data_IF_629106099324
#
_entry.id   IF_629106099324
#
_cell.length_a   1.000
_cell.length_b   1.000
_cell.length_c   1.000
_cell.angle_alpha   90.00
_cell.angle_beta   90.00
_cell.angle_gamma   90.00
#
_symmetry.space_group_name_H-M   'P 1'
#
loop_
_entity.id
_entity.type
_entity.pdbx_description
1 polymer ?
#
# COMPACT_ATOMS: atom_id res chain seq x y z
N UNK A 1 -25.51 46.41 -4.79
CA UNK A 1 -24.45 45.39 -4.66
C UNK A 1 -24.76 44.45 -3.57
N UNK A 2 -25.47 43.47 -4.35
CA UNK A 2 -25.77 42.39 -3.14
C UNK A 2 -24.20 41.17 -3.21
N UNK A 3 -23.70 41.42 -1.93
CA UNK A 3 -22.65 40.31 -1.41
C UNK A 3 -22.93 39.03 -1.75
N UNK A 4 -22.30 38.20 -2.79
CA UNK A 4 -22.15 37.01 -2.95
C UNK A 4 -22.06 36.37 -2.35
N UNK A 5 -22.91 35.14 -1.66
CA UNK A 5 -22.84 34.41 -0.43
C UNK A 5 -21.88 33.00 -1.11
N UNK A 6 -20.54 33.05 -0.65
CA UNK A 6 -19.74 31.98 -0.66
C UNK A 6 -20.60 30.87 -0.71
N UNK A 7 -20.00 29.83 -1.44
CA UNK A 7 -20.77 28.35 -1.21
C UNK A 7 -20.29 27.71 0.02
N UNK A 8 -20.77 26.80 0.74
CA UNK A 8 -19.94 26.37 1.65
C UNK A 8 -19.13 25.20 1.08
N UNK A 9 -17.80 25.60 1.92
CA UNK A 9 -17.20 24.51 1.90
C UNK A 9 -17.27 23.65 2.19
N UNK A 10 -17.96 22.29 1.78
CA UNK A 10 -18.18 20.84 1.90
C UNK A 10 -16.77 20.59 2.59
N UNK A 11 -17.25 20.47 4.23
CA UNK A 11 -15.60 19.37 5.20
C UNK A 11 -15.46 18.60 3.99
N UNK A 12 -14.22 17.87 3.72
CA UNK A 12 -13.87 16.62 3.08
C UNK A 12 -14.57 15.24 3.69
N UNK A 13 -15.61 14.82 2.80
CA UNK A 13 -16.23 13.75 3.54
C UNK A 13 -15.35 12.54 3.49
N UNK A 14 -15.89 12.30 5.25
CA UNK A 14 -14.80 11.14 5.31
C UNK A 14 -15.41 9.43 4.80
N UNK A 15 -14.43 8.52 4.88
CA UNK A 15 -14.99 7.97 3.36
C UNK A 15 -14.98 6.76 4.07
N UNK A 16 -16.16 5.74 3.84
CA UNK A 16 -16.27 4.52 4.23
C UNK A 16 -16.52 4.01 3.02
N UNK A 17 -15.65 2.18 3.23
CA UNK A 17 -16.06 1.31 1.83
C UNK A 17 -17.22 0.77 1.97
N UNK A 18 -18.31 1.44 2.28
CA UNK A 18 -19.99 1.49 2.19
C UNK A 18 -20.51 2.51 0.91
N UNK A 19 -21.19 1.84 -0.58
CA UNK A 19 -21.63 2.68 -0.93
C UNK A 19 -23.26 2.54 -1.00
N UNK A 20 -23.88 3.90 -1.25
CA UNK A 20 -25.02 4.20 -1.29
C UNK A 20 -25.75 4.57 -2.57
N UNK A 21 -26.47 4.38 -3.47
CA UNK A 21 -27.17 4.59 -4.41
C UNK A 21 -27.25 6.61 -4.61
N UNK A 22 -27.98 6.76 -3.09
CA UNK A 22 -28.23 8.39 -3.35
C UNK A 22 -27.22 9.47 -3.25
N UNK A 23 -25.72 8.68 -3.04
CA UNK A 23 -24.36 9.62 -2.73
C UNK A 23 -23.65 9.42 -3.89
N UNK A 24 -24.21 8.68 -4.79
CA UNK A 24 -23.53 8.49 -6.65
C UNK A 24 -23.58 9.86 -6.83
N UNK A 25 -21.80 10.61 -7.57
CA UNK A 25 -21.63 11.77 -7.74
C UNK A 25 -22.03 11.59 -9.31
N UNK A 26 -22.73 12.26 -9.79
CA UNK A 26 -23.01 12.57 -10.71
C UNK A 26 -22.38 12.92 -12.21
N UNK A 27 -21.18 13.38 -11.79
CA UNK A 27 -19.82 14.05 -12.67
C UNK A 27 -18.90 12.64 -12.78
N UNK A 28 -19.31 11.57 -12.12
CA UNK A 28 -18.43 10.60 -12.39
C UNK A 28 -18.91 9.78 -14.04
N UNK A 29 -17.35 9.45 -14.53
CA UNK A 29 -17.92 8.60 -16.18
C UNK A 29 -18.28 7.17 -15.47
N UNK A 30 -19.04 7.45 -16.71
CA UNK A 30 -20.15 6.13 -16.47
C UNK A 30 -19.49 4.87 -16.43
N UNK A 31 -19.64 4.20 -15.47
CA UNK A 31 -19.31 2.87 -15.30
C UNK A 31 -19.14 1.56 -17.15
N UNK A 32 -18.30 0.82 -17.73
CA UNK A 32 -18.17 0.06 -18.58
C UNK A 32 -18.94 -0.95 -18.39
N UNK A 33 -19.56 -1.74 -18.76
CA UNK A 33 -20.38 -3.31 -18.68
C UNK A 33 -20.45 -3.98 -19.79
N UNK A 34 -19.13 -4.71 -20.10
CA UNK A 34 -19.40 -5.46 -21.15
C UNK A 34 -19.45 -6.67 -21.14
N UNK A 35 -20.57 -7.54 -21.65
CA UNK A 35 -21.48 -8.53 -21.52
C UNK A 35 -20.78 -9.38 -22.53
N UNK A 36 -20.13 -10.75 -22.07
CA UNK A 36 -19.61 -11.45 -22.82
C UNK A 36 -20.07 -12.90 -23.04
N UNK A 37 -21.78 -13.18 -23.04
CA UNK A 37 -22.23 -14.63 -22.74
C UNK A 37 -21.69 -15.45 -23.20
N UNK A 38 -20.76 -15.69 -24.01
CA UNK A 38 -20.03 -16.75 -24.96
C UNK A 38 -18.29 -17.16 -24.85
N UNK A 39 -18.22 -16.58 -22.96
CA UNK A 39 -17.06 -16.36 -22.68
C UNK A 39 -15.84 -16.51 -23.61
N UNK A 40 -15.33 -15.28 -24.92
CA UNK A 40 -14.83 -14.70 -25.71
C UNK A 40 -13.54 -14.94 -25.29
N UNK A 41 -12.20 -15.94 -25.52
CA UNK A 41 -10.72 -16.12 -24.44
C UNK A 41 -10.65 -14.69 -25.36
N UNK A 42 -10.41 -14.13 -26.52
CA UNK A 42 -9.91 -13.05 -27.45
C UNK A 42 -10.31 -11.34 -26.17
N UNK A 43 -11.44 -11.60 -25.49
CA UNK A 43 -11.70 -10.27 -24.50
C UNK A 43 -10.91 -10.45 -23.22
N UNK A 44 -10.92 -11.39 -22.18
CA UNK A 44 -10.19 -11.77 -21.31
C UNK A 44 -9.00 -11.51 -21.93
N UNK A 45 -8.32 -12.14 -22.83
CA UNK A 45 -6.92 -11.79 -22.99
C UNK A 45 -6.49 -10.34 -23.09
N UNK A 46 -7.52 -9.56 -24.26
CA UNK A 46 -7.27 -8.13 -24.30
C UNK A 46 -7.15 -7.27 -23.14
N UNK A 47 -8.46 -7.93 -22.26
CA UNK A 47 -8.27 -6.94 -20.91
C UNK A 47 -7.31 -7.41 -20.16
N UNK A 48 -6.66 -8.48 -20.00
CA UNK A 48 -5.22 -8.94 -19.25
C UNK A 48 -3.97 -8.26 -19.82
N UNK A 49 -3.89 -7.97 -21.46
CA UNK A 49 -3.13 -7.21 -21.98
C UNK A 49 -3.55 -5.39 -21.97
N UNK A 50 -4.44 -5.35 -21.48
CA UNK A 50 -4.56 -3.73 -21.10
C UNK A 50 -4.27 -3.02 -19.57
N UNK A 51 -3.65 -3.85 -19.03
CA UNK A 51 -3.30 -3.97 -17.53
C UNK A 51 -2.22 -3.04 -17.82
N UNK A 52 -1.61 -1.73 -17.74
CA UNK A 52 -0.98 -0.86 -17.40
C UNK A 52 -0.53 -0.11 -16.04
N UNK A 53 0.11 -0.52 -15.20
CA UNK A 53 0.45 0.66 -13.93
C UNK A 53 0.72 1.57 -14.04
N UNK A 54 1.80 1.44 -14.65
CA UNK A 54 2.55 3.56 -15.37
C UNK A 54 1.69 4.10 -16.04
N UNK A 55 0.69 3.70 -16.07
CA UNK A 55 -0.95 4.11 -16.77
C UNK A 55 -1.70 4.64 -16.15
N UNK A 56 -1.77 4.39 -14.74
CA UNK A 56 -3.12 4.30 -13.42
C UNK A 56 -3.94 3.45 -14.07
N UNK A 57 -3.89 2.35 -15.24
CA UNK A 57 -4.65 0.85 -15.56
C UNK A 57 -4.63 -0.40 -14.79
N UNK A 58 -5.51 -0.98 -14.08
CA UNK A 58 -5.09 -1.87 -13.37
C UNK A 58 -5.99 -2.85 -14.31
N UNK A 59 -5.65 -4.06 -14.56
CA UNK A 59 -6.62 -5.17 -14.72
C UNK A 59 -6.42 -6.12 -13.98
N UNK A 60 -7.39 -6.88 -13.33
CA UNK A 60 -7.42 -7.86 -12.18
C UNK A 60 -8.74 -9.34 -13.10
N UNK A 61 -8.10 -10.19 -12.55
CA UNK A 61 -9.21 -11.51 -13.17
C UNK A 61 -9.01 -12.22 -11.50
N UNK A 62 -10.14 -11.91 -10.92
CA UNK A 62 -10.14 -12.23 -9.50
C UNK A 62 -9.69 -14.02 -9.20
N UNK A 63 -9.45 -13.98 -7.75
CA UNK A 63 -9.27 -15.62 -7.25
C UNK A 63 -10.83 -16.06 -7.40
N UNK A 64 -11.14 -17.07 -7.96
CA UNK A 64 -12.41 -17.48 -8.02
C UNK A 64 -12.25 -18.41 -6.76
N UNK A 65 -13.42 -18.54 -6.34
CA UNK A 65 -14.36 -18.53 -4.94
C UNK A 65 -14.39 -18.46 -3.98
N UNK A 66 -13.85 -17.55 -3.44
CA UNK A 66 -13.58 -16.47 -2.23
C UNK A 66 -14.76 -15.92 -1.85
N UNK A 67 -15.90 -16.08 -1.25
CA UNK A 67 -17.16 -15.28 -0.06
C UNK A 67 -17.28 -14.30 -0.03
N UNK A 68 -15.72 -13.70 0.59
CA UNK A 68 -16.30 -12.56 1.23
C UNK A 68 -15.56 -11.31 0.90
N UNK A 69 -15.62 -10.08 1.08
CA UNK A 69 -15.58 -8.68 -0.15
C UNK A 69 -14.26 -8.43 -0.12
N UNK A 70 -13.31 -9.11 1.23
CA UNK A 70 -12.12 -8.55 1.29
C UNK A 70 -11.53 -9.22 0.07
N UNK A 71 -11.23 -10.68 -0.11
CA UNK A 71 -10.50 -11.41 -1.60
C UNK A 71 -10.43 -10.38 -2.50
N UNK A 72 -11.83 -9.74 -2.80
CA UNK A 72 -11.48 -8.80 -4.03
C UNK A 72 -10.59 -7.60 -3.78
N UNK A 73 -10.24 -7.25 -2.40
CA UNK A 73 -9.64 -6.04 -1.91
C UNK A 73 -8.10 -6.51 -2.22
N UNK A 74 -7.98 -8.02 -1.57
CA UNK A 74 -6.04 -8.66 -1.91
C UNK A 74 -6.23 -8.66 -2.88
N UNK A 75 -6.61 -9.13 -4.08
CA UNK A 75 -6.59 -9.08 -5.45
C UNK A 75 -6.51 -7.89 -6.09
N UNK A 76 -6.69 -6.95 -5.72
CA UNK A 76 -6.42 -5.58 -6.02
C UNK A 76 -4.84 -5.05 -5.36
N UNK A 77 -4.89 -5.01 -4.73
CA UNK A 77 -3.36 -5.46 -3.43
C UNK A 77 -3.04 -5.53 -4.23
N UNK A 78 -2.67 -7.28 -5.09
CA UNK A 78 -1.56 -7.98 -5.62
C UNK A 78 -1.69 -7.41 -6.73
N UNK A 79 -2.32 -6.63 -7.40
CA UNK A 79 -2.34 -6.16 -8.75
C UNK A 79 -1.53 -4.52 -8.76
N UNK A 80 -1.71 -3.81 -7.48
CA UNK A 80 -0.80 -2.88 -7.17
C UNK A 80 0.39 -3.38 -6.78
N UNK A 81 0.92 -4.79 -7.27
CA UNK A 81 1.81 -5.40 -6.93
C UNK A 81 2.52 -5.45 -5.30
N UNK A 82 1.01 -5.11 -4.73
CA UNK A 82 1.53 -5.45 -2.91
C UNK A 82 1.15 -6.70 -2.29
N UNK A 83 1.74 -7.42 -1.72
CA UNK A 83 1.67 -8.60 -1.23
C UNK A 83 1.60 -8.66 0.38
N UNK A 84 0.41 -9.44 0.47
CA UNK A 84 -0.50 -9.31 2.26
C UNK A 84 0.86 -10.88 2.45
N UNK A 85 1.08 -10.65 3.89
CA UNK A 85 2.21 -11.26 5.06
C UNK A 85 2.07 -12.81 4.09
N UNK A 86 2.95 -13.49 4.43
CA UNK A 86 2.78 -14.72 4.12
C UNK A 86 2.43 -15.30 5.36
N UNK A 87 1.50 -16.71 5.08
CA UNK A 87 0.83 -17.74 6.15
C UNK A 87 2.14 -18.12 7.15
N UNK A 88 2.40 -17.86 8.22
CA UNK A 88 3.92 -18.69 8.79
C UNK A 88 2.97 -19.71 10.44
N UNK A 89 3.58 -20.43 10.04
CA UNK A 89 3.06 -21.78 11.49
C UNK A 89 2.80 -20.99 12.82
N UNK A 90 3.48 -19.75 13.40
CA UNK A 90 3.89 -19.45 14.19
C UNK A 90 3.18 -18.23 14.79
N UNK A 91 2.49 -17.83 13.28
CA UNK A 91 2.15 -16.28 13.89
C UNK A 91 0.88 -16.52 12.98
N UNK A 92 -0.95 -15.73 13.66
CA UNK A 92 -1.90 -15.71 12.92
C UNK A 92 -1.64 -14.43 11.92
N UNK A 93 -2.46 -14.66 11.11
CA UNK A 93 -2.85 -13.45 10.05
C UNK A 93 -2.73 -12.22 10.87
N UNK A 94 -2.39 -11.04 10.19
CA UNK A 94 -2.72 -9.83 10.61
C UNK A 94 -4.29 -9.40 10.76
N UNK A 95 -4.98 -8.52 11.71
CA UNK A 95 -6.27 -8.71 12.43
C UNK A 95 -7.03 -7.83 10.62
N UNK A 96 -5.97 -6.85 10.26
CA UNK A 96 -6.35 -6.28 8.90
C UNK A 96 -6.74 -6.63 7.71
N UNK A 97 -6.00 -8.07 7.34
CA UNK A 97 -6.10 -9.43 6.18
C UNK A 97 -7.51 -9.66 6.63
N UNK A 98 -7.82 -9.98 7.64
CA UNK A 98 -9.29 -10.48 8.09
C UNK A 98 -10.35 -9.70 8.03
N UNK A 99 -10.85 -8.32 8.26
CA UNK A 99 -11.19 -7.66 8.35
C UNK A 99 -11.55 -6.94 7.03
N UNK A 100 -12.65 -7.22 6.42
CA UNK A 100 -13.10 -6.92 5.84
C UNK A 100 -12.60 -4.83 4.91
N UNK A 101 -13.29 -4.25 5.80
CA UNK A 101 -13.13 -3.02 5.74
C UNK A 101 -11.87 -2.22 5.72
N UNK A 102 -10.71 -3.17 6.53
CA UNK A 102 -9.94 -3.03 6.44
C UNK A 102 -8.85 -3.04 5.50
N UNK A 103 -9.08 -4.29 4.72
CA UNK A 103 -8.64 -4.21 3.48
C UNK A 103 -9.16 -3.73 2.73
N UNK A 104 -10.46 -3.11 2.60
CA UNK A 104 -10.58 -1.66 1.68
C UNK A 104 -10.40 -0.96 1.74
N UNK A 105 -9.88 -0.30 2.98
CA UNK A 105 -9.20 1.40 3.11
C UNK A 105 -7.89 1.00 2.70
N UNK A 106 -7.58 0.15 2.80
CA UNK A 106 -5.83 -0.19 2.77
C UNK A 106 -5.61 -0.19 1.06
N UNK A 107 -6.54 -0.74 0.38
CA UNK A 107 -6.95 -0.50 -1.18
C UNK A 107 -7.00 0.43 -1.58
N UNK A 108 -7.78 1.60 -1.08
CA UNK A 108 -8.02 2.78 -1.23
C UNK A 108 -7.17 3.93 -1.26
N UNK A 109 -6.77 3.87 -0.08
CA UNK A 109 -5.08 4.46 0.01
C UNK A 109 -4.09 4.06 -1.08
N UNK A 110 -3.71 2.89 -1.30
CA UNK A 110 -3.20 2.62 -2.55
C UNK A 110 -3.36 3.13 -3.73
N UNK A 111 -5.02 2.68 -4.08
CA UNK A 111 -5.18 3.16 -5.29
C UNK A 111 -4.78 4.83 -5.80
N UNK A 112 -5.50 5.57 -4.50
CA UNK A 112 -5.30 7.24 -4.52
C UNK A 112 -3.78 7.70 -4.74
N UNK A 113 -3.07 6.89 -4.19
CA UNK A 113 -1.48 7.62 -3.94
C UNK A 113 -1.33 6.56 -5.29
N UNK A 114 -1.50 5.70 -5.62
CA UNK A 114 -0.28 4.80 -6.71
C UNK A 114 -0.79 5.79 -7.99
N UNK A 115 -2.49 6.29 -8.27
CA UNK A 115 -2.69 7.32 -9.43
C UNK A 115 -3.41 6.25 -10.15
N UNK A 116 -3.83 5.12 -9.82
CA UNK A 116 -4.91 4.35 -10.39
C UNK A 116 -6.22 5.06 -10.96
N UNK A 117 -6.46 5.11 -12.06
CA UNK A 117 -7.88 5.95 -12.84
C UNK A 117 -8.76 4.73 -13.10
N UNK A 118 -8.13 3.87 -14.02
CA UNK A 118 -9.26 3.09 -14.28
C UNK A 118 -8.77 1.48 -13.85
N UNK A 119 -9.72 0.80 -13.85
CA UNK A 119 -10.03 -0.70 -13.15
C UNK A 119 -10.90 -1.10 -14.12
N UNK A 120 -10.30 -2.36 -14.52
CA UNK A 120 -10.65 -3.64 -15.28
C UNK A 120 -10.76 -5.10 -14.90
N UNK A 121 -12.36 -5.24 -14.25
CA UNK A 121 -12.46 -6.18 -13.27
C UNK A 121 -13.02 -7.10 -14.41
N UNK A 122 -11.87 -8.25 -14.31
CA UNK A 122 -12.51 -9.38 -15.12
C UNK A 122 -13.75 -10.57 -14.30
N UNK A 123 -14.60 -11.03 -14.85
CA UNK A 123 -15.30 -12.32 -14.38
C UNK A 123 -16.26 -11.42 -13.36
N UNK A 124 -16.84 -10.34 -13.67
CA UNK A 124 -18.10 -9.36 -12.64
C UNK A 124 -19.35 -10.37 -12.45
N UNK A 125 -19.32 -10.70 -13.53
CA UNK A 125 -20.93 -11.94 -13.59
C UNK A 125 -20.78 -12.62 -11.77
N UNK A 126 -19.83 -12.99 -11.14
CA UNK A 126 -19.72 -13.75 -10.15
C UNK A 126 -19.41 -12.97 -8.93
N UNK A 127 -19.39 -11.80 -9.22
CA UNK A 127 -20.21 -10.86 -7.78
C UNK A 127 -20.91 -11.02 -6.85
N UNK A 128 -21.08 -10.72 -5.98
CA UNK A 128 -22.05 -10.65 -4.99
C UNK A 128 -22.17 -9.27 -4.97
N UNK A 129 -23.37 -8.86 -4.26
CA UNK A 129 -23.96 -6.93 -4.10
C UNK A 129 -22.99 -6.44 -3.11
N UNK A 130 -22.19 -7.12 -2.28
CA UNK A 130 -20.87 -7.09 -1.29
C UNK A 130 -19.80 -6.39 -2.23
N UNK A 131 -19.36 -7.06 -3.05
CA UNK A 131 -18.09 -7.01 -3.96
C UNK A 131 -18.59 -5.61 -4.85
N UNK A 132 -19.52 -5.88 -5.37
CA UNK A 132 -20.21 -4.50 -6.29
C UNK A 132 -19.81 -3.02 -5.32
N UNK A 133 -20.79 -3.13 -4.30
CA UNK A 133 -20.77 -1.92 -2.99
C UNK A 133 -19.71 -1.23 -3.01
N UNK A 134 -18.60 -2.33 -2.70
CA UNK A 134 -17.07 -1.81 -2.50
C UNK A 134 -16.32 -1.58 -3.73
N UNK A 135 -16.89 -1.94 -4.97
CA UNK A 135 -15.89 -1.31 -5.51
C UNK A 135 -16.61 0.05 -6.22
N UNK A 136 -17.71 0.30 -6.61
CA UNK A 136 -18.65 1.85 -6.14
C UNK A 136 -17.54 2.99 -5.45
N UNK A 137 -17.65 1.83 -3.81
CA UNK A 137 -17.57 2.86 -2.78
C UNK A 137 -16.30 3.55 -3.36
N UNK A 138 -15.39 2.51 -3.71
CA UNK A 138 -13.84 2.75 -4.45
C UNK A 138 -13.76 3.99 -5.55
N UNK A 139 -14.84 3.59 -6.39
CA UNK A 139 -14.06 4.39 -8.00
C UNK A 139 -15.53 6.00 -7.14
N UNK A 140 -15.95 5.57 -6.31
CA UNK A 140 -16.47 7.38 -5.64
C UNK A 140 -15.70 7.87 -5.34
N UNK A 141 -14.79 7.21 -4.10
CA UNK A 141 -13.78 7.42 -3.46
C UNK A 141 -11.99 8.16 -4.31
N UNK A 142 -11.60 7.70 -5.13
CA UNK A 142 -10.45 7.27 -6.30
C UNK A 142 -10.89 8.24 -7.45
N UNK A 143 -11.94 8.45 -7.84
CA UNK A 143 -12.56 8.95 -9.47
C UNK A 143 -12.38 8.14 -10.40
N UNK A 144 -12.57 6.41 -10.34
CA UNK A 144 -12.19 5.79 -10.98
C UNK A 144 -13.28 5.56 -12.46
N UNK A 145 -12.10 5.22 -13.55
CA UNK A 145 -13.14 5.31 -14.34
C UNK A 145 -12.69 3.37 -14.35
N UNK A 146 -14.30 2.54 -13.89
CA UNK A 146 -14.45 0.91 -13.87
C UNK A 146 -14.89 0.42 -14.96
N UNK A 147 -14.51 -0.65 -15.20
CA UNK A 147 -14.84 -1.45 -16.27
C UNK A 147 -15.62 -2.61 -15.91
N UNK A 148 -16.52 -3.38 -15.79
CA UNK A 148 -16.79 -5.22 -15.68
C UNK A 148 -16.83 -5.85 -16.57
N UNK A 149 -15.89 -6.92 -16.76
CA UNK A 149 -16.06 -8.00 -17.89
C UNK A 149 -16.99 -9.03 -17.45
N UNK A 150 -18.17 -9.12 -17.35
CA UNK A 150 -18.64 -10.23 -17.41
C UNK A 150 -19.18 -11.39 -18.27
N UNK A 151 -18.57 -12.48 -17.97
CA UNK A 151 -18.56 -13.76 -19.38
C UNK A 151 -19.33 -14.56 -18.77
N UNK A 152 -20.37 -14.05 -18.55
CA UNK A 152 -22.26 -14.82 -17.93
C UNK A 152 -22.68 -13.79 -17.76
N UNK A 153 -24.14 -14.23 -17.24
CA UNK A 153 -25.21 -13.54 -17.02
C UNK A 153 -24.95 -13.06 -15.27
N UNK A 154 -25.49 -11.72 -15.51
CA UNK A 154 -25.31 -11.19 -14.57
C UNK A 154 -26.02 -11.19 -13.13
N UNK A 155 -26.27 -11.41 -12.15
CA UNK A 155 -27.16 -12.53 -10.51
C UNK A 155 -27.77 -11.21 -10.75
N UNK A 156 -29.85 -11.33 -10.73
CA UNK A 156 -30.49 -10.07 -10.58
C UNK A 156 -30.40 -9.45 -9.40
N UNK A 157 -30.13 -9.89 -8.42
CA UNK A 157 -29.53 -8.30 -7.28
C UNK A 157 -28.79 -7.73 -7.58
N UNK A 158 -27.55 -8.08 -8.71
CA UNK A 158 -26.48 -7.58 -9.03
C UNK A 158 -26.71 -6.41 -10.26
N UNK A 159 -28.06 -6.79 -11.23
CA UNK A 159 -27.97 -6.02 -12.31
C UNK A 159 -29.30 -4.95 -11.33
N UNK A 160 -29.81 -4.94 -10.52
CA UNK A 160 -31.13 -4.18 -9.77
C UNK A 160 -29.84 -3.26 -9.31
N UNK A 161 -28.74 -3.59 -8.52
CA UNK A 161 -27.91 -2.70 -8.07
C UNK A 161 -27.38 -1.67 -8.84
N UNK A 162 -27.07 -2.58 -9.92
CA UNK A 162 -26.27 -1.88 -11.42
C UNK A 162 -27.04 -0.38 -12.05
N UNK A 163 -28.15 -1.03 -11.93
CA UNK A 163 -29.27 0.03 -12.31
C UNK A 163 -29.77 1.36 -11.58
N UNK A 164 -28.98 1.47 -10.57
CA UNK A 164 -28.97 2.29 -9.89
C UNK A 164 -27.89 3.34 -10.44
N UNK A 165 -26.67 3.17 -11.05
CA UNK A 165 -25.53 4.04 -11.73
C UNK A 165 -25.63 4.23 -13.20
N UNK A 166 -25.28 5.01 -13.60
CA UNK A 166 -24.99 5.26 -14.63
C UNK A 166 -24.24 4.03 -15.81
N UNK A 167 -24.06 3.63 -16.59
CA UNK A 167 -23.67 2.61 -16.81
C UNK A 167 -23.95 2.56 -18.94
N UNK A 168 -22.90 2.52 -19.27
CA UNK A 168 -22.62 2.09 -20.72
C UNK A 168 -22.60 0.56 -20.96
N UNK A 169 -23.21 0.03 -21.76
CA UNK A 169 -23.11 -1.60 -22.20
C UNK A 169 -22.77 -1.64 -23.52
N UNK A 170 -21.23 -2.21 -23.67
CA UNK A 170 -20.73 -2.96 -24.57
C UNK A 170 -21.59 -4.48 -24.82
N UNK A 171 -22.80 -4.58 -26.22
CA UNK A 171 -23.06 -6.33 -26.33
C UNK A 171 -22.48 -6.09 -27.23
N UNK A 172 -21.05 -5.74 -28.36
CA UNK A 172 -20.65 -6.38 -29.35
C UNK A 172 -19.02 -6.63 -29.26
N UNK A 173 -19.37 -8.02 -29.67
CA UNK A 173 -17.06 -8.23 -29.37
C UNK A 173 -16.54 -6.61 -29.55
N UNK A 174 -16.37 -6.12 -30.73
CA UNK A 174 -16.01 -5.36 -31.55
C UNK A 174 -15.62 -4.43 -30.82
N UNK A 175 -16.52 -3.59 -30.48
CA UNK A 175 -16.80 -2.41 -29.52
C UNK A 175 -16.05 -2.87 -28.07
N UNK A 176 -16.20 -3.33 -27.34
CA UNK A 176 -15.83 -4.20 -26.00
C UNK A 176 -13.92 -4.30 -26.12
N UNK A 177 -13.78 -4.93 -27.41
CA UNK A 177 -12.25 -4.92 -27.70
C UNK A 177 -11.30 -3.11 -28.23
N UNK A 178 -12.47 -2.70 -29.10
CA UNK A 178 -12.26 -1.12 -29.22
C UNK A 178 -11.75 -0.24 -27.75
N UNK A 179 -12.63 -0.57 -27.04
CA UNK A 179 -12.70 -0.36 -25.42
C UNK A 179 -11.61 -0.60 -24.89
N UNK A 180 -11.31 -1.72 -24.52
CA UNK A 180 -9.71 -2.25 -24.36
C UNK A 180 -8.86 -2.03 -24.33
N UNK A 181 -8.53 -1.86 -25.52
CA UNK A 181 -7.02 -1.42 -26.63
C UNK A 181 -7.19 0.23 -26.74
N UNK A 182 -8.25 0.73 -26.14
CA UNK A 182 -8.07 2.13 -25.87
C UNK A 182 -7.06 2.71 -25.08
N UNK A 183 -5.89 3.21 -24.96
CA UNK A 183 -4.70 3.62 -24.10
C UNK A 183 -5.52 4.63 -23.24
N UNK A 184 -5.36 4.63 -22.02
CA UNK A 184 -5.41 5.39 -21.17
C UNK A 184 -4.56 6.67 -21.56
N UNK A 185 -5.41 7.79 -21.38
CA UNK A 185 -4.72 9.46 -21.04
C UNK A 185 -3.67 9.12 -20.47
N UNK A 186 -2.47 8.95 -20.55
CA UNK A 186 -0.94 9.19 -19.95
C UNK A 186 -0.59 10.26 -18.57
N UNK A 187 -0.85 9.43 -17.13
CA UNK A 187 -0.45 10.89 -16.33
C UNK A 187 0.92 11.14 -16.18
N UNK A 188 0.56 12.27 -16.14
CA UNK A 188 2.02 13.31 -16.07
C UNK A 188 2.92 12.44 -15.38
N UNK A 189 4.06 12.08 -15.61
CA UNK A 189 5.27 11.02 -14.89
C UNK A 189 5.96 11.80 -14.37
N UNK A 190 6.28 11.45 -12.93
CA UNK A 190 6.91 12.20 -11.51
C UNK A 190 7.11 11.20 -10.56
N UNK A 191 6.69 9.89 -10.64
CA UNK A 191 6.68 9.34 -9.63
C UNK A 191 7.65 7.66 -9.47
N UNK A 192 7.79 7.64 -8.50
CA UNK A 192 8.44 6.33 -8.30
C UNK A 192 8.14 4.94 -9.41
N UNK A 193 8.94 4.23 -9.97
CA UNK A 193 8.29 3.44 -10.61
C UNK A 193 8.16 2.26 -9.95
N UNK A 194 7.22 1.72 -8.97
CA UNK A 194 7.10 0.73 -8.16
C UNK A 194 6.32 -0.41 -8.68
N UNK A 195 5.91 -0.36 -9.89
CA UNK A 195 5.25 -1.46 -10.68
C UNK A 195 6.25 -2.21 -11.68
N UNK A 196 7.43 -1.65 -11.57
CA UNK A 196 8.90 -2.32 -12.17
C UNK A 196 9.69 -3.08 -10.77
N UNK A 197 8.94 -3.14 -10.14
CA UNK A 197 9.78 -3.45 -8.20
C UNK A 197 8.74 -5.40 -8.43
N UNK A 198 9.64 -6.15 -9.44
CA UNK A 198 9.46 -7.40 -9.09
C UNK A 198 10.40 -8.35 -8.19
N UNK A 199 9.39 -8.99 -7.04
CA UNK A 199 10.69 -9.32 -5.86
C UNK A 199 9.69 -10.90 -5.96
N UNK A 200 10.40 -12.26 -5.39
CA UNK A 200 9.49 -13.46 -5.17
C UNK A 200 8.96 -12.78 -4.30
N UNK A 201 7.75 -13.32 -4.39
CA UNK A 201 6.75 -13.65 -2.68
C UNK A 201 6.37 -14.83 -2.31
N UNK A 202 6.18 -15.44 -1.48
CA UNK A 202 7.02 -15.63 -0.59
C UNK A 202 9.20 -15.02 -0.33
N UNK A 203 9.27 -14.57 0.54
CA UNK A 203 11.23 -14.19 -0.11
C UNK A 203 11.35 -15.75 0.07
N UNK A 204 12.30 -15.88 -0.54
CA UNK A 204 13.09 -17.50 -0.94
C UNK A 204 13.86 -17.74 0.39
N UNK A 205 14.12 -18.73 0.79
CA UNK A 205 15.34 -18.39 1.78
C UNK A 205 16.59 -18.31 1.84
N UNK A 206 17.68 -18.36 0.33
CA UNK A 206 18.30 -18.03 -0.01
C UNK A 206 18.90 -16.38 0.08
N UNK A 207 17.54 -15.76 -0.17
CA UNK A 207 17.82 -14.51 0.31
C UNK A 207 18.36 -13.67 0.86
N UNK A 208 19.23 -12.26 0.22
CA UNK A 208 20.34 -11.72 1.05
C UNK A 208 19.57 -10.71 2.12
N UNK A 209 20.00 -11.28 3.04
CA UNK A 209 19.22 -9.84 4.27
C UNK A 209 20.47 -8.47 4.30
N UNK A 210 19.71 -7.57 4.56
CA UNK A 210 20.44 -6.36 4.61
C UNK A 210 20.80 -5.67 6.23
N UNK A 211 21.21 -5.39 6.72
CA UNK A 211 21.36 -5.15 7.83
C UNK A 211 21.05 -3.17 7.67
N UNK A 212 19.73 -2.82 8.67
CA UNK A 212 19.79 -1.63 9.23
C UNK A 212 20.40 -0.75 9.40
N UNK A 213 20.61 0.78 9.65
CA UNK A 213 21.33 1.16 10.07
C UNK A 213 20.92 1.85 11.19
N UNK A 214 22.08 1.67 12.43
CA UNK A 214 22.14 1.76 13.41
C UNK A 214 21.09 3.43 13.99
N UNK A 215 20.67 3.31 14.90
CA UNK A 215 19.93 4.38 15.75
C UNK A 215 20.70 5.51 15.57
N UNK A 216 20.23 6.74 15.46
CA UNK A 216 21.34 7.82 15.93
C UNK A 216 21.56 7.34 17.52
N UNK A 217 22.75 8.04 17.47
CA UNK A 217 23.39 8.16 18.89
C UNK A 217 22.94 9.41 19.86
N UNK A 218 22.58 8.66 20.76
CA UNK A 218 21.92 9.11 22.00
C UNK A 218 20.95 8.23 22.51
N UNK A 219 20.80 7.07 22.27
CA UNK A 219 19.30 6.55 22.48
C UNK A 219 19.30 4.75 23.04
N UNK A 220 20.91 4.97 23.67
CA UNK A 220 21.53 3.65 23.74
C UNK A 220 21.03 2.40 24.71
N UNK A 221 19.93 3.01 25.70
CA UNK A 221 19.29 1.90 27.08
C UNK A 221 18.55 1.39 26.70
N UNK A 222 17.34 2.28 26.39
CA UNK A 222 15.49 1.07 26.46
C UNK A 222 15.62 0.66 25.38
N UNK A 223 16.03 1.79 24.11
CA UNK A 223 15.69 0.83 22.50
C UNK A 223 16.32 -0.56 22.32
N UNK A 224 17.61 -1.08 22.85
CA UNK A 224 18.18 -2.25 22.39
C UNK A 224 17.83 -3.42 23.28
N UNK A 225 16.67 -3.62 24.15
CA UNK A 225 15.79 -4.47 24.75
C UNK A 225 14.47 -4.46 23.93
N UNK A 226 14.32 -3.27 23.21
CA UNK A 226 12.87 -3.22 22.52
C UNK A 226 13.23 -4.11 21.01
N UNK A 227 14.67 -3.95 20.76
CA UNK A 227 15.09 -4.22 19.22
C UNK A 227 14.95 -5.68 19.19
N UNK A 228 15.90 -6.29 20.75
CA UNK A 228 15.98 -8.21 21.04
C UNK A 228 15.09 -8.63 21.10
N UNK A 229 13.67 -8.13 21.76
CA UNK A 229 12.15 -8.72 21.46
C UNK A 229 11.92 -9.13 20.96
N UNK A 230 12.20 -8.26 19.57
CA UNK A 230 11.17 -8.29 18.38
C UNK A 230 12.03 -8.76 17.32
N UNK A 231 13.42 -8.78 17.12
CA UNK A 231 14.29 -9.02 16.08
C UNK A 231 13.84 -10.59 15.80
N UNK A 232 13.50 -10.79 14.51
CA UNK A 232 14.01 -12.29 14.45
C UNK A 232 15.34 -12.45 13.57
N UNK A 233 15.80 -13.57 13.91
CA UNK A 233 17.28 -13.93 13.77
C UNK A 233 17.20 -14.53 12.14
N UNK A 234 18.06 -14.20 11.16
CA UNK A 234 18.28 -14.79 10.24
C UNK A 234 18.70 -15.97 10.50
N UNK A 235 18.14 -17.01 9.70
CA UNK A 235 18.72 -18.49 9.16
C UNK A 235 20.43 -18.49 9.37
N UNK A 236 21.06 -19.60 9.98
CA UNK A 236 22.47 -19.84 10.18
C UNK A 236 22.90 -19.54 9.17
N UNK A 237 23.16 -19.41 8.11
CA UNK A 237 23.49 -19.96 6.52
C UNK A 237 22.99 -18.40 5.65
N UNK A 238 22.35 -17.40 6.29
CA UNK A 238 22.05 -16.42 5.71
C UNK A 238 23.32 -15.55 5.50
N UNK A 239 23.41 -15.41 4.13
CA UNK A 239 24.55 -14.11 3.31
C UNK A 239 23.69 -12.80 4.23
N UNK A 240 24.02 -11.85 5.21
CA UNK A 240 23.94 -10.51 5.42
C UNK A 240 24.86 -9.53 5.12
N UNK A 241 24.59 -8.03 4.21
CA UNK A 241 25.17 -7.59 3.67
C UNK A 241 25.01 -5.97 4.33
N UNK A 242 26.17 -5.30 4.40
CA UNK A 242 25.24 -3.71 5.16
C UNK A 242 24.71 -3.32 3.86
N UNK A 243 24.17 -2.13 4.56
CA UNK A 243 23.27 -1.24 3.33
C UNK A 243 24.26 0.05 3.50
N UNK A 244 24.34 0.77 2.36
CA UNK A 244 24.83 1.83 2.22
C UNK A 244 24.32 2.93 2.83
N UNK A 245 24.70 3.67 3.33
CA UNK A 245 24.41 5.42 3.99
C UNK A 245 22.99 5.97 2.76
N UNK A 246 22.29 5.66 3.02
CA UNK A 246 20.98 5.90 2.95
C UNK A 246 20.69 6.88 1.89
N UNK A 247 21.35 8.46 2.76
CA UNK A 247 21.24 9.38 1.98
C UNK A 247 22.18 10.45 0.60
N UNK A 248 22.25 9.31 0.27
CA UNK A 248 23.67 9.73 -1.30
C UNK A 248 23.18 8.84 -2.61
N UNK A 249 22.95 7.55 -2.21
CA UNK A 249 22.73 7.15 -3.44
C UNK A 249 21.93 5.40 -3.81
N UNK A 250 20.69 6.33 -4.09
CA UNK A 250 19.65 4.90 -4.23
C UNK A 250 19.88 3.73 -5.72
N UNK A 251 21.02 4.45 -6.22
CA UNK A 251 21.06 3.66 -7.31
C UNK A 251 22.59 2.66 -6.50
N UNK A 252 22.67 2.19 -6.08
CA UNK A 252 23.20 1.48 -5.15
C UNK A 252 22.55 0.18 -5.37
N UNK A 253 23.02 -1.01 -5.76
CA UNK A 253 22.26 -1.95 -6.05
C UNK A 253 21.29 -2.96 -5.28
N UNK A 254 21.91 -2.79 -3.36
CA UNK A 254 21.66 -3.48 -2.47
C UNK A 254 20.53 -2.51 -1.90
N UNK A 255 20.52 -1.12 -1.76
CA UNK A 255 19.34 -0.07 -1.39
C UNK A 255 18.47 -0.69 -2.69
N UNK A 256 18.54 -0.51 -4.01
CA UNK A 256 17.73 -0.40 -4.81
C UNK A 256 16.70 -1.55 -4.68
N UNK A 257 17.84 -3.02 -4.09
CA UNK A 257 16.65 -4.07 -3.82
C UNK A 257 15.99 -3.88 -2.65
N UNK A 258 16.59 -3.66 -1.49
CA UNK A 258 15.67 -3.48 0.15
C UNK A 258 14.72 -2.44 -0.83
N UNK A 259 14.53 -1.50 -1.55
CA UNK A 259 13.50 -0.92 -1.64
C UNK A 259 12.49 -1.16 -2.63
N UNK A 260 13.11 -2.17 -3.40
CA UNK A 260 11.85 -2.72 -4.44
C UNK A 260 10.75 -3.90 -3.41
N UNK A 261 12.05 -4.09 -2.57
CA UNK A 261 11.05 -5.59 -1.28
C UNK A 261 9.99 -4.78 -0.75
N UNK A 262 10.67 -3.59 -0.18
CA UNK A 262 9.40 -2.92 1.10
C UNK A 262 8.29 -2.54 -0.26
N UNK A 263 8.47 -1.86 -1.39
CA UNK A 263 7.61 -1.49 -2.09
C UNK A 263 7.05 -2.74 -2.56
N UNK A 264 7.13 -4.05 -3.04
CA UNK A 264 6.05 -4.90 -3.20
C UNK A 264 5.48 -6.17 -1.96
N UNK A 265 6.56 -6.11 -1.36
CA UNK A 265 6.16 -6.73 -0.22
C UNK A 265 5.42 -6.75 0.97
N UNK A 266 5.01 -5.07 0.99
CA UNK A 266 4.51 -4.72 2.03
C UNK A 266 3.09 -4.05 1.90
N UNK A 267 2.12 -4.83 1.98
CA UNK A 267 0.46 -4.31 1.63
C UNK A 267 -0.19 -3.46 2.59
N UNK A 268 -0.04 -3.21 3.88
CA UNK A 268 -0.22 -2.02 5.09
C UNK A 268 0.23 -1.27 4.74
N UNK A 269 -0.52 0.61 4.36
CA UNK A 269 0.28 1.31 3.98
C UNK A 269 1.42 2.02 5.03
N UNK A 270 0.92 2.02 6.36
CA UNK A 270 1.83 2.50 7.79
C UNK A 270 2.96 1.70 7.88
N UNK A 271 2.71 0.31 7.65
CA UNK A 271 3.78 -0.46 8.10
C UNK A 271 4.98 -0.18 6.40
N UNK A 272 4.48 -0.09 5.21
CA UNK A 272 5.35 -0.10 4.26
C UNK A 272 6.09 1.62 4.60
N UNK A 273 5.52 2.46 4.87
CA UNK A 273 6.35 3.39 5.38
C UNK A 273 7.30 3.60 6.47
N UNK A 274 7.01 3.11 7.22
CA UNK A 274 7.67 2.53 8.62
C UNK A 274 8.75 2.08 8.28
N UNK A 275 8.40 0.94 7.49
CA UNK A 275 9.79 -0.37 7.06
C UNK A 275 10.67 0.76 6.43
N UNK A 276 10.28 2.06 5.51
CA UNK A 276 11.16 2.67 4.52
C UNK A 276 11.70 3.87 5.47
N UNK A 277 10.64 4.52 6.77
CA UNK A 277 11.33 5.48 7.14
C UNK A 277 12.61 5.08 8.13
N UNK A 278 12.58 3.40 8.70
CA UNK A 278 13.13 2.96 9.48
C UNK A 278 14.39 2.63 8.52
N UNK A 279 14.30 2.23 7.18
CA UNK A 279 15.59 2.16 6.72
C UNK A 279 16.64 3.16 6.05
N UNK A 280 15.63 4.40 5.90
CA UNK A 280 16.07 5.70 5.92
C UNK A 280 16.88 6.28 7.22
N UNK A 281 16.33 6.33 8.23
CA UNK A 281 16.72 6.94 9.30
C UNK A 281 17.49 6.23 10.69
N UNK A 282 17.27 4.99 10.68
CA UNK A 282 17.31 3.70 12.13
C UNK A 282 16.41 3.93 13.32
N UNK A 283 15.43 5.17 12.93
CA UNK A 283 14.79 5.55 14.09
C UNK A 283 13.63 4.50 14.58
N UNK A 284 13.51 4.64 15.97
CA UNK A 284 12.92 3.55 16.52
C UNK A 284 11.13 3.47 16.40
N UNK A 285 10.69 2.23 16.68
CA UNK A 285 9.27 2.52 16.45
C UNK A 285 8.12 3.57 17.34
N UNK A 286 8.92 3.78 18.10
CA UNK A 286 8.28 4.91 19.10
C UNK A 286 8.85 6.53 18.79
N UNK A 287 9.56 6.66 18.09
CA UNK A 287 9.97 7.56 17.67
C UNK A 287 9.30 8.21 16.40
N UNK A 288 8.74 7.12 15.42
CA UNK A 288 8.17 7.19 14.40
C UNK A 288 6.90 7.71 14.69
N UNK A 289 6.42 6.94 15.91
CA UNK A 289 4.76 7.51 16.34
C UNK A 289 4.40 8.74 16.39
N UNK A 290 5.22 9.28 17.07
CA UNK A 290 5.39 10.74 17.45
C UNK A 290 5.68 11.77 15.90
N UNK A 291 6.30 11.21 14.68
CA UNK A 291 6.27 12.03 13.59
C UNK A 291 5.31 12.58 12.84
N UNK A 292 4.69 14.35 12.92
CA UNK A 292 3.68 15.15 12.75
C UNK A 292 3.15 14.45 10.84
N UNK A 293 1.92 14.79 10.97
CA UNK A 293 1.93 14.84 9.77
C UNK A 293 2.67 16.03 8.15
N UNK A 294 2.99 17.04 8.95
CA UNK A 294 3.80 18.77 8.48
C UNK A 294 4.92 17.82 8.07
N UNK A 295 5.73 16.58 8.40
CA UNK A 295 7.10 16.29 8.42
C UNK A 295 7.05 14.78 7.39
N UNK A 296 6.07 14.64 7.50
CA UNK A 296 5.99 13.42 5.96
C UNK A 296 5.64 14.00 4.38
N UNK A 297 4.92 15.40 4.18
CA UNK A 297 5.08 16.73 3.30
C UNK A 297 5.94 16.97 3.05
N UNK A 298 6.56 17.17 1.58
CA UNK A 298 7.37 17.98 1.51
C UNK A 298 7.46 19.53 1.07
N UNK A 299 7.80 20.01 2.60
CA UNK A 299 7.34 21.68 2.59
C UNK A 299 8.52 22.09 2.05
N UNK A 300 8.18 23.05 0.97
CA UNK A 300 9.28 23.90 0.35
C UNK A 300 9.95 24.55 0.64
N UNK A 301 10.20 24.34 1.90
CA UNK A 301 11.10 25.24 3.22
C UNK A 301 12.70 24.82 3.01
N UNK A 302 13.20 25.04 3.13
CA UNK A 302 14.84 24.41 2.82
C UNK A 302 15.71 24.68 4.69
N UNK A 303 14.91 24.80 5.52
CA UNK A 303 15.71 25.87 6.64
C UNK A 303 15.27 24.98 7.70
N UNK A 304 15.32 23.60 8.27
CA UNK A 304 16.06 23.03 9.04
C UNK A 304 16.83 22.08 9.34
N UNK A 305 18.31 21.94 9.69
CA UNK A 305 18.92 20.83 9.53
C UNK A 305 19.13 19.49 11.18
N UNK A 306 17.41 19.74 11.18
CA UNK A 306 17.53 19.32 12.73
C UNK A 306 16.21 18.36 12.41
N UNK A 307 15.25 18.17 11.12
CA UNK A 307 14.45 17.25 11.28
C UNK A 307 14.65 15.87 10.18
N UNK A 308 15.02 15.06 10.94
CA UNK A 308 14.78 13.73 9.13
C UNK A 308 13.98 14.17 8.36
N UNK A 309 13.11 14.49 8.01
CA UNK A 309 12.58 14.74 7.09
C UNK A 309 12.52 15.91 5.49
N UNK A 310 13.57 16.65 6.06
CA UNK A 310 14.11 17.44 5.31
C UNK A 310 14.14 17.07 3.48
N UNK A 311 14.55 16.10 2.83
CA UNK A 311 13.67 15.83 1.66
C UNK A 311 13.73 14.20 1.67
N UNK A 312 12.95 13.61 2.12
CA UNK A 312 12.67 12.61 1.72
C UNK A 312 12.91 11.73 0.11
N UNK A 313 13.71 10.65 0.21
CA UNK A 313 14.51 10.29 -1.19
C UNK A 313 12.77 10.34 -2.14
N UNK A 314 12.54 10.41 -3.68
CA UNK A 314 11.29 9.92 -4.29
C UNK A 314 11.04 8.85 -3.67
N UNK A 315 11.83 7.69 -3.79
CA UNK A 315 11.00 6.27 -3.28
C UNK A 315 10.30 6.33 -2.18
N UNK A 316 10.39 7.22 -1.35
CA UNK A 316 9.77 6.51 -0.06
C UNK A 316 8.22 7.36 -0.22
N UNK A 317 8.24 8.57 -1.37
CA UNK A 317 7.03 9.46 -1.14
C UNK A 317 5.59 8.76 -1.42
N UNK A 318 5.64 7.66 -2.42
CA UNK A 318 4.38 6.72 -2.43
C UNK A 318 4.19 5.89 -1.15
N UNK A 319 5.14 5.67 0.01
CA UNK A 319 4.52 4.99 0.97
C UNK A 319 4.65 6.02 1.78
N UNK A 320 4.40 6.67 2.31
CA UNK A 320 4.10 7.81 2.92
C UNK A 320 3.02 8.40 2.85
N UNK A 321 3.16 8.54 1.49
CA UNK A 321 1.83 9.43 0.91
C UNK A 321 0.46 8.31 1.22
N UNK A 322 0.75 6.67 1.24
CA UNK A 322 -0.28 5.66 1.09
C UNK A 322 -0.56 6.03 2.67
N UNK A 323 0.45 5.58 3.64
CA UNK A 323 -0.48 5.82 4.95
C UNK A 323 -0.67 7.11 5.47
N UNK A 324 -0.55 8.46 4.79
CA UNK A 324 -1.22 9.49 4.79
C UNK A 324 -2.80 9.71 4.29
N UNK A 325 -2.77 8.95 3.21
CA UNK A 325 -3.96 8.59 2.54
C UNK A 325 -4.99 7.82 3.39
N UNK A 326 -4.71 6.76 3.89
CA UNK A 326 -5.44 5.89 5.06
C UNK A 326 -5.76 6.72 6.44
N UNK A 327 -4.91 7.59 6.69
CA UNK A 327 -5.19 8.21 8.28
C UNK A 327 -6.50 9.16 7.57
N UNK A 328 -6.53 9.64 6.46
CA UNK A 328 -7.63 10.29 5.83
C UNK A 328 -9.17 9.26 5.74
N UNK A 329 -8.87 8.59 5.97
CA UNK A 329 -10.41 7.97 5.56
C UNK A 329 -10.57 7.31 6.38
N UNK A 330 -12.08 7.67 7.04
CA UNK A 330 -12.57 7.46 8.01
C UNK A 330 -12.75 6.31 9.13
N UNK A 331 -12.72 6.32 10.28
CA UNK A 331 -12.69 4.89 11.03
C UNK A 331 -11.29 4.02 12.01
N UNK A 332 -10.19 5.28 10.73
CA UNK A 332 -8.44 5.03 11.49
C UNK A 332 -8.39 5.51 12.58
N UNK A 333 -8.32 4.80 13.65
CA UNK A 333 -8.21 4.83 15.29
C UNK A 333 -7.25 6.16 15.51
N UNK A 334 -6.09 6.30 14.75
CA UNK A 334 -4.83 7.03 15.08
C UNK A 334 -5.04 8.49 13.64
N UNK A 335 -5.75 9.24 12.93
CA UNK A 335 -5.65 10.22 12.56
C UNK A 335 -4.65 11.33 12.42
N UNK A 336 -4.21 11.52 13.36
CA UNK A 336 -3.64 12.88 13.71
C UNK A 336 -1.70 12.57 13.82
N UNK A 337 -1.42 11.41 13.46
CA UNK A 337 -0.29 10.32 13.51
C UNK A 337 -0.11 9.35 12.84
N UNK A 338 -0.21 9.66 11.03
CA UNK A 338 -0.37 8.88 9.86
C UNK A 338 0.88 7.49 10.44
N UNK A 339 2.10 7.62 11.40
CA UNK A 339 2.65 6.44 11.68
C UNK A 339 2.41 5.89 12.73
N UNK A 340 1.60 6.15 13.76
CA UNK A 340 1.20 5.40 14.94
C UNK A 340 0.86 4.23 14.87
N UNK A 341 1.43 2.99 15.34
CA UNK A 341 1.23 1.88 15.59
C UNK A 341 0.94 1.62 17.01
N UNK A 342 -0.14 0.75 17.44
CA UNK A 342 -0.19 0.44 19.01
C UNK A 342 0.53 -0.72 19.20
N UNK A 343 1.19 -1.05 20.12
CA UNK A 343 2.49 -1.53 20.32
C UNK A 343 1.79 -3.48 20.23
N UNK A 344 0.34 -3.98 20.33
CA UNK A 344 0.48 -5.19 19.73
C UNK A 344 0.80 -5.59 18.32
N UNK A 345 0.20 -4.44 17.40
CA UNK A 345 0.68 -4.47 16.24
C UNK A 345 2.35 -4.67 15.66
N UNK A 346 2.94 -3.72 16.50
CA UNK A 346 4.65 -3.93 16.36
C UNK A 346 4.93 -5.15 15.92
N UNK A 347 4.32 -6.23 16.57
CA UNK A 347 4.99 -7.99 15.40
C UNK A 347 4.53 -7.45 14.20
N UNK A 348 3.48 -7.07 13.46
CA UNK A 348 3.36 -7.20 12.28
C UNK A 348 4.14 -6.35 11.43
N UNK A 349 4.42 -5.15 12.17
CA UNK A 349 5.98 -4.32 10.93
C UNK A 349 7.19 -5.06 11.46
N UNK A 350 7.66 -5.55 12.38
CA UNK A 350 8.95 -6.87 12.17
C UNK A 350 8.44 -7.96 11.31
N UNK A 351 7.33 -8.24 11.01
CA UNK A 351 7.21 -9.56 9.74
C UNK A 351 7.51 -8.90 8.53
N UNK A 352 7.04 -7.24 8.72
CA UNK A 352 6.87 -7.01 7.52
C UNK A 352 8.98 -6.56 7.07
N UNK A 353 9.49 -6.29 7.75
CA UNK A 353 10.99 -6.06 7.99
C UNK A 353 11.25 -7.48 7.89
N UNK A 354 11.03 -8.41 7.94
CA UNK A 354 11.75 -9.98 7.72
C UNK A 354 11.21 -10.32 6.48
N UNK A 355 10.21 -9.90 5.95
CA UNK A 355 9.79 -10.47 5.12
C UNK A 355 10.40 -9.46 3.50
N UNK A 356 10.61 -8.38 4.09
CA UNK A 356 11.93 -7.83 2.69
C UNK A 356 13.23 -7.91 3.73
N UNK A 357 13.78 -9.07 4.41
CA UNK A 357 15.07 -9.71 4.54
C UNK A 357 15.92 -8.45 5.11
N UNK A 358 15.29 -7.70 5.82
CA UNK A 358 15.91 -6.56 6.62
C UNK A 358 16.05 -6.99 8.08
N UNK A 359 17.31 -6.87 8.16
CA UNK A 359 17.84 -7.12 9.79
C UNK A 359 17.97 -5.90 11.02
N UNK A 360 16.96 -5.53 12.20
CA UNK A 360 17.41 -4.51 12.74
C UNK A 360 18.94 -5.02 13.23
N UNK A 361 19.43 -3.84 13.18
CA UNK A 361 20.81 -3.68 14.32
C UNK A 361 20.41 -4.26 15.41
N UNK A 362 21.51 -5.03 15.98
CA UNK A 362 21.92 -5.65 17.28
C UNK A 362 22.17 -4.43 18.01
N UNK A 363 21.52 -4.82 19.68
CA UNK A 363 22.02 -3.49 20.40
C UNK A 363 23.36 -3.86 20.84
N UNK A 364 23.87 -2.38 20.78
CA UNK A 364 25.29 -2.43 21.05
C UNK A 364 25.71 -2.85 22.47
N UNK A 365 26.55 -4.19 22.64
CA UNK A 365 26.91 -4.69 23.73
C UNK A 365 27.76 -3.56 24.28
N UNK A 366 27.35 -2.93 25.76
CA UNK A 366 27.93 -1.97 26.47
C UNK A 366 29.22 -2.62 27.12
N UNK A 367 30.85 -2.32 26.32
CA UNK A 367 31.55 -2.52 26.96
C UNK A 367 31.80 -1.87 28.14
N UNK A 368 30.84 -2.24 29.26
CA UNK A 368 31.04 -1.84 31.06
C UNK A 368 32.48 -2.43 31.45
N UNK A 369 33.33 -3.33 30.88
CA UNK A 369 34.50 -4.10 31.61
C UNK A 369 35.97 -3.66 30.80
N UNK A 370 35.99 -2.19 30.95
CA UNK A 370 37.47 -1.46 31.59
C UNK A 370 37.27 -0.34 31.63
N UNK A 371 36.76 -0.33 33.12
CA UNK A 371 37.07 0.64 33.94
C UNK A 371 38.38 0.05 35.22
N UNK A 372 39.27 0.05 34.84
CA UNK A 372 40.70 -0.59 35.25
C UNK A 372 40.42 0.09 37.15
N UNK A 373 39.90 -0.31 37.82
CA UNK A 373 40.56 -0.06 38.99
C UNK A 373 41.91 0.02 38.97
N UNK A 374 42.46 1.44 39.72
CA UNK A 374 44.57 1.38 39.59
C UNK A 374 44.08 0.63 41.20
N UNK A 375 45.41 -0.67 41.26
CA UNK A 375 45.49 -0.98 42.46
C UNK A 375 46.20 -0.29 43.57
N UNK A 376 45.71 -0.02 44.88
CA UNK A 376 46.46 0.21 45.54
C UNK A 376 47.45 -0.53 45.69
N UNK A 377 48.84 -0.04 46.07
CA UNK A 377 49.67 -0.34 46.34
C UNK A 377 50.11 -0.39 48.29
N UNK A 378 50.27 -0.95 48.99
CA UNK A 378 50.91 -1.01 50.39
C UNK A 378 52.04 0.13 50.15
#
# INVERSE_FOLDING_TARGET
>A
MTPTAAAPVVAPRAWEPVWSPEETDPALPPLTLILDPRDHAALTTTALAAHRPSAGRITIHPTPLAPTAATLAHDLMRAYGKHLPAPEDLHPEPAWVRHNDDSWRNTAAWTTTLGITHLIICRAHRFTNGHIKHLLALREHARLKLTLLCNGPLPPNTRQLLSAVRHDHLDTPEAALQHLQHPPPHPTAGNYPWWQARCSFPARPEETWFRLPPPPSGHHRWEARHYAMIATQPPPDARILPLPPTRQDHTHPHLATAIARIHHRIAHPVHAARVALHLLTGAPPDQLNHLPHGDLTPSGSPDHDLHPTASLPLWTRPLTQAALALTELRGYAHAHTPLFIPKWEEHEVSQAIEGCRLLLPAPARTSSAARRRPARRP
#
